data_IF_032261931479
#
_entry.id   IF_032261931479
#
_cell.length_a   1.000
_cell.length_b   1.000
_cell.length_c   1.000
_cell.angle_alpha   90.00
_cell.angle_beta   90.00
_cell.angle_gamma   90.00
#
_symmetry.space_group_name_H-M   'P 1'
#
loop_
_entity.id
_entity.type
_entity.pdbx_description
1 polymer ?
#
# COMPACT_ATOMS: atom_id res chain seq x y z
N UNK A 1 -21.65 -19.71 -6.91
CA UNK A 1 -21.60 -19.79 -5.44
C UNK A 1 -20.56 -18.59 -5.16
N UNK A 2 -21.08 -17.16 -4.42
CA UNK A 2 -20.60 -16.37 -4.51
C UNK A 2 -19.17 -16.28 -3.59
N UNK A 3 -18.18 -15.81 -3.62
CA UNK A 3 -17.39 -15.55 -2.74
C UNK A 3 -17.20 -14.55 -1.13
N UNK A 4 -17.45 -15.44 -0.03
CA UNK A 4 -17.08 -14.53 0.76
C UNK A 4 -15.75 -13.88 0.85
N UNK A 5 -15.84 -12.42 1.58
CA UNK A 5 -14.27 -11.98 2.11
C UNK A 5 -14.48 -11.96 3.74
N UNK A 6 -13.55 -12.08 3.92
CA UNK A 6 -13.31 -12.02 5.38
C UNK A 6 -12.40 -10.78 5.68
N UNK A 7 -12.36 -9.55 6.05
CA UNK A 7 -11.21 -8.63 6.38
C UNK A 7 -10.87 -8.64 7.93
N UNK A 8 -9.70 -9.01 8.12
CA UNK A 8 -8.99 -9.06 9.39
C UNK A 8 -8.62 -7.87 9.70
N UNK A 9 -8.96 -6.88 10.34
CA UNK A 9 -8.48 -5.06 10.66
C UNK A 9 -9.12 -4.45 9.54
N UNK A 10 -10.01 -3.69 9.75
CA UNK A 10 -10.92 -2.31 8.74
C UNK A 10 -10.46 -1.40 8.95
N UNK A 11 -9.41 -0.92 8.85
CA UNK A 11 -8.49 0.04 8.45
C UNK A 11 -8.66 1.28 7.58
N UNK A 12 -7.90 1.87 6.98
CA UNK A 12 -7.65 2.44 6.16
C UNK A 12 -7.39 1.91 4.93
N UNK A 13 -6.36 1.36 4.79
CA UNK A 13 -5.67 0.07 3.39
C UNK A 13 -7.22 -0.74 3.44
N UNK A 14 -7.62 -1.46 4.07
CA UNK A 14 -8.71 -2.31 3.65
C UNK A 14 -10.04 -1.45 3.59
N UNK A 15 -10.20 -0.35 3.70
CA UNK A 15 -11.21 0.36 2.92
C UNK A 15 -11.22 0.45 2.27
N UNK A 16 -9.94 1.12 1.40
CA UNK A 16 -9.71 1.67 0.55
C UNK A 16 -9.31 0.47 -0.64
N UNK A 17 -8.92 -0.68 -0.14
CA UNK A 17 -9.01 -2.22 -0.90
C UNK A 17 -11.08 -2.47 -1.30
N UNK A 18 -11.93 -2.51 -0.38
CA UNK A 18 -12.76 -2.79 -0.25
C UNK A 18 -13.98 -1.89 -0.70
N UNK A 19 -13.64 -0.68 -0.95
CA UNK A 19 -15.17 0.25 -1.00
C UNK A 19 -14.72 0.74 -2.75
N UNK A 20 -13.77 0.20 -3.30
CA UNK A 20 -14.39 0.31 -4.97
C UNK A 20 -14.93 -1.32 -5.60
N UNK A 21 -14.80 -2.38 -4.66
CA UNK A 21 -15.14 -3.29 -5.25
C UNK A 21 -16.75 -3.40 -5.03
N UNK A 22 -16.77 -2.91 -3.98
CA UNK A 22 -18.39 -2.57 -3.52
C UNK A 22 -19.04 -1.16 -4.46
N UNK A 23 -18.67 -0.44 -5.21
CA UNK A 23 -18.93 0.76 -5.51
C UNK A 23 -19.09 0.41 -7.43
N UNK A 24 -18.36 -0.85 -7.63
CA UNK A 24 -18.80 -1.13 -8.84
C UNK A 24 -19.32 -2.91 -8.62
N UNK A 25 -20.20 -2.83 -7.52
CA UNK A 25 -20.94 -3.79 -7.50
C UNK A 25 -19.95 -5.57 -8.10
N UNK A 26 -19.32 -5.41 -7.61
CA UNK A 26 -17.99 -6.69 -8.07
C UNK A 26 -18.05 -7.95 -7.23
N UNK A 27 -18.80 -6.91 -5.75
CA UNK A 27 -19.05 -8.12 -4.11
C UNK A 27 -20.06 -7.62 -3.59
N UNK A 28 -21.08 -7.97 -3.01
CA UNK A 28 -22.00 -7.99 -2.59
C UNK A 28 -21.70 -7.17 -1.30
N UNK A 29 -22.31 -6.57 0.13
CA UNK A 29 -21.91 -6.05 0.89
C UNK A 29 -22.44 -6.76 2.17
N UNK A 30 -23.13 -7.58 1.83
CA UNK A 30 -23.12 -9.11 2.47
C UNK A 30 -22.48 -10.15 2.64
N UNK A 31 -21.36 -10.12 1.40
CA UNK A 31 -20.02 -11.31 1.48
C UNK A 31 -19.10 -10.64 1.80
N UNK A 32 -19.13 -9.58 2.45
CA UNK A 32 -17.95 -9.03 3.46
C UNK A 32 -18.25 -9.43 4.47
N UNK A 33 -17.12 -9.54 5.56
CA UNK A 33 -16.80 -10.12 7.07
C UNK A 33 -16.24 -9.19 7.61
N UNK A 34 -16.05 -8.56 8.48
CA UNK A 34 -14.87 -7.61 8.98
C UNK A 34 -14.87 -7.95 10.58
N UNK A 35 -13.55 -8.04 10.85
CA UNK A 35 -12.90 -8.63 12.05
C UNK A 35 -12.55 -7.29 12.82
N UNK A 36 -12.86 -6.88 14.01
CA UNK A 36 -12.25 -5.69 14.46
C UNK A 36 -11.89 -6.44 16.46
N UNK A 37 -10.84 -5.65 16.73
CA UNK A 37 -10.22 -5.93 18.01
C UNK A 37 -11.03 -5.01 18.90
N UNK A 38 -11.85 -3.87 19.04
CA UNK A 38 -12.88 -2.92 19.76
C UNK A 38 -14.17 -2.76 19.58
N UNK A 39 -14.73 -2.74 20.51
CA UNK A 39 -16.34 -1.98 20.28
C UNK A 39 -16.36 -0.83 19.79
N UNK A 40 -15.46 0.06 20.22
CA UNK A 40 -15.37 1.72 19.34
C UNK A 40 -14.73 1.35 17.86
N UNK A 41 -13.84 0.30 17.34
CA UNK A 41 -14.12 0.19 16.09
C UNK A 41 -15.43 -0.32 15.49
N UNK A 42 -15.70 -1.07 16.13
CA UNK A 42 -17.20 -1.46 15.38
C UNK A 42 -18.11 -0.86 15.20
N UNK A 43 -18.67 0.51 16.12
CA UNK A 43 -19.06 1.54 16.10
C UNK A 43 -19.01 2.66 15.44
N UNK A 44 -17.47 2.46 14.95
CA UNK A 44 -17.25 3.73 14.26
C UNK A 44 -17.34 2.96 12.87
N UNK A 45 -17.41 2.08 12.37
CA UNK A 45 -17.58 1.28 11.07
C UNK A 45 -19.08 1.42 10.67
N UNK A 46 -19.62 1.11 11.75
CA UNK A 46 -20.91 0.91 11.60
C UNK A 46 -21.75 1.97 10.81
N UNK A 47 -21.05 3.51 11.79
CA UNK A 47 -21.69 4.72 11.35
C UNK A 47 -21.27 5.41 10.03
N UNK A 48 -19.63 5.09 9.93
CA UNK A 48 -19.34 6.09 9.17
C UNK A 48 -18.85 5.45 7.89
N UNK A 49 -19.07 4.14 7.99
CA UNK A 49 -19.06 3.11 6.40
C UNK A 49 -19.81 3.25 5.50
N UNK A 50 -20.14 3.39 4.02
CA UNK A 50 -21.50 3.66 3.23
C UNK A 50 -22.28 2.32 3.39
N UNK A 51 -21.40 1.03 3.48
CA UNK A 51 -22.06 0.02 3.11
C UNK A 51 -21.98 -0.51 4.19
N UNK A 52 -23.57 -1.54 4.47
CA UNK A 52 -23.79 -2.32 5.33
C UNK A 52 -23.19 -3.39 5.09
N UNK A 53 -22.36 -3.99 5.84
CA UNK A 53 -20.90 -5.27 5.53
C UNK A 53 -21.34 -6.25 7.10
N UNK A 54 -21.04 -7.31 7.20
CA UNK A 54 -20.89 -7.93 8.42
C UNK A 54 -19.72 -7.96 9.37
N UNK A 55 -20.28 -7.28 10.99
CA UNK A 55 -18.94 -6.60 11.41
C UNK A 55 -18.93 -7.72 12.73
N UNK A 56 -18.06 -8.03 12.85
CA UNK A 56 -17.79 -8.75 14.27
C UNK A 56 -16.68 -8.58 15.16
N UNK A 57 -16.62 -8.25 16.41
CA UNK A 57 -15.61 -8.23 17.67
C UNK A 57 -14.66 -9.25 17.65
N UNK A 58 -13.84 -9.54 18.05
CA UNK A 58 -12.81 -10.76 17.71
C UNK A 58 -13.45 -11.57 18.98
N UNK A 59 -13.48 -11.04 20.31
CA UNK A 59 -14.09 -11.77 21.32
C UNK A 59 -15.36 -12.54 21.47
N UNK A 60 -16.90 -12.11 20.16
CA UNK A 60 -17.74 -12.52 20.00
C UNK A 60 -17.71 -14.35 19.21
N UNK A 61 -18.71 -14.72 19.98
CA UNK A 61 -19.21 -16.33 18.94
C UNK A 61 -19.35 -16.54 17.55
N UNK A 62 -19.60 -15.21 17.05
CA UNK A 62 -20.07 -14.95 15.81
C UNK A 62 -18.32 -15.00 14.83
N UNK A 63 -17.87 -14.57 15.67
CA UNK A 63 -16.14 -14.35 14.58
C UNK A 63 -16.05 -15.43 14.32
N UNK A 64 -15.98 -16.49 14.11
CA UNK A 64 -15.56 -17.92 13.90
C UNK A 64 -16.37 -17.84 12.56
N UNK A 65 -17.22 -16.93 11.80
CA UNK A 65 -17.68 -17.13 10.65
C UNK A 65 -17.04 -16.49 9.79
N UNK A 66 -15.63 -15.41 10.14
CA UNK A 66 -14.20 -15.07 9.55
C UNK A 66 -13.46 -16.31 9.05
N UNK A 67 -13.24 -17.20 8.95
CA UNK A 67 -12.87 -18.48 9.27
C UNK A 67 -13.42 -19.48 8.22
N UNK A 68 -15.00 -19.37 7.57
CA UNK A 68 -15.57 -20.17 7.01
C UNK A 68 -15.14 -19.03 5.69
N UNK A 69 -14.66 -17.61 5.45
CA UNK A 69 -14.63 -17.32 3.89
C UNK A 69 -13.56 -17.86 3.52
N UNK A 70 -13.78 -17.70 1.99
CA UNK A 70 -12.99 -18.62 1.27
C UNK A 70 -11.76 -17.70 0.80
N UNK A 71 -11.57 -16.04 1.21
CA UNK A 71 -10.69 -15.68 0.97
C UNK A 71 -10.53 -14.44 2.49
N UNK A 72 -9.28 -14.57 2.69
CA UNK A 72 -8.98 -13.62 3.86
C UNK A 72 -7.99 -12.36 3.95
N UNK A 73 -8.44 -11.45 3.81
CA UNK A 73 -7.40 -10.08 3.54
C UNK A 73 -6.84 -9.95 4.84
N UNK A 74 -5.50 -9.92 5.26
CA UNK A 74 -5.05 -9.75 6.82
C UNK A 74 -4.52 -8.55 7.05
N UNK A 75 -5.24 -7.80 7.38
CA UNK A 75 -4.42 -5.98 7.42
C UNK A 75 -4.58 -5.20 8.48
N UNK A 76 -4.29 -5.83 9.68
CA UNK A 76 -4.16 -5.54 10.82
C UNK A 76 -2.28 -5.43 11.01
N UNK A 77 -2.28 -4.83 12.63
CA UNK A 77 -0.83 -4.67 12.88
C UNK A 77 0.16 -5.99 13.10
N UNK A 78 1.54 -5.86 12.39
CA UNK A 78 2.08 -7.31 12.17
C UNK A 78 2.89 -7.34 13.79
N UNK A 79 1.99 -6.91 14.80
CA UNK A 79 2.36 -6.90 16.32
C UNK A 79 1.16 -7.91 17.07
N UNK A 80 0.27 -7.99 15.71
CA UNK A 80 -0.81 -8.58 16.03
C UNK A 80 -1.22 -9.99 15.26
N UNK A 81 -0.15 -10.76 14.52
CA UNK A 81 0.22 -11.69 14.07
C UNK A 81 -0.61 -12.86 14.68
N UNK A 82 -0.43 -12.95 15.75
CA UNK A 82 0.50 -14.28 16.79
C UNK A 82 -1.08 -14.18 17.45
N UNK A 83 -1.60 -13.13 17.91
CA UNK A 83 -3.28 -13.31 18.41
C UNK A 83 -4.15 -13.57 17.32
N UNK A 84 -4.07 -12.71 16.25
CA UNK A 84 -5.36 -13.07 15.09
C UNK A 84 -4.91 -14.66 15.09
N UNK A 85 -3.57 -15.01 14.45
CA UNK A 85 -3.61 -16.94 13.85
C UNK A 85 -3.94 -17.74 14.89
N UNK A 86 -3.71 -17.96 16.50
CA UNK A 86 -4.75 -18.12 17.60
C UNK A 86 -6.13 -18.37 17.64
N UNK A 87 -6.63 -17.46 16.50
CA UNK A 87 -8.03 -17.38 16.60
C UNK A 87 -8.51 -18.45 15.75
N UNK A 88 -7.79 -19.06 14.77
CA UNK A 88 -7.95 -19.84 13.76
C UNK A 88 -7.83 -21.10 13.77
N UNK A 89 -9.41 -21.71 13.94
CA UNK A 89 -9.52 -22.99 14.39
C UNK A 89 -9.55 -24.04 13.50
N UNK A 90 -9.60 -23.57 12.33
CA UNK A 90 -10.22 -24.56 11.13
C UNK A 90 -9.02 -25.55 10.54
N UNK A 91 -9.08 -26.86 10.90
CA UNK A 91 -8.17 -27.87 10.67
C UNK A 91 -8.06 -27.88 9.22
N UNK A 92 -8.75 -27.99 7.97
CA UNK A 92 -8.74 -28.25 6.78
C UNK A 92 -9.71 -26.92 5.55
N UNK A 93 -8.90 -25.83 5.10
CA UNK A 93 -9.41 -25.01 4.38
C UNK A 93 -8.08 -24.58 3.86
N UNK A 94 -7.64 -24.97 2.32
CA UNK A 94 -7.11 -24.46 1.42
C UNK A 94 -7.57 -22.85 0.79
N UNK A 95 -8.33 -22.32 2.21
CA UNK A 95 -8.74 -21.03 1.67
C UNK A 95 -7.70 -20.07 1.40
N UNK A 96 -8.18 -18.86 0.58
CA UNK A 96 -6.98 -18.07 0.37
C UNK A 96 -6.71 -16.99 1.72
N UNK A 97 -5.14 -16.97 1.83
CA UNK A 97 -4.81 -15.84 2.87
C UNK A 97 -3.95 -14.57 1.85
N UNK A 98 -4.68 -13.27 2.01
CA UNK A 98 -3.76 -12.50 1.28
C UNK A 98 -3.51 -11.90 2.47
N UNK A 99 -1.90 -11.29 2.38
CA UNK A 99 -1.77 -10.58 4.05
C UNK A 99 -1.01 -9.40 3.25
N UNK A 100 -1.50 -8.14 3.96
CA UNK A 100 -0.99 -6.90 3.31
C UNK A 100 0.00 -6.25 4.57
N UNK A 101 0.10 -7.43 5.68
CA UNK A 101 1.31 -6.99 6.72
C UNK A 101 2.82 -6.54 6.17
N UNK A 102 3.05 -5.56 6.66
CA UNK A 102 4.54 -4.88 6.33
C UNK A 102 5.56 -5.53 7.34
N UNK A 103 6.67 -6.38 6.49
CA UNK A 103 7.94 -6.83 7.21
C UNK A 103 7.26 -8.62 7.63
N UNK A 104 6.20 -9.02 7.25
CA UNK A 104 5.87 -10.35 7.56
C UNK A 104 5.64 -11.19 6.40
N UNK A 105 6.91 -12.19 6.37
CA UNK A 105 7.54 -13.07 5.48
C UNK A 105 6.35 -13.73 5.13
N UNK A 106 6.46 -14.63 3.91
CA UNK A 106 5.33 -15.64 3.51
C UNK A 106 5.87 -16.87 4.11
N UNK A 107 6.85 -17.20 4.85
CA UNK A 107 7.22 -18.44 5.43
C UNK A 107 6.53 -18.46 7.01
N UNK A 108 6.72 -16.90 7.48
CA UNK A 108 6.58 -16.62 8.82
C UNK A 108 4.91 -16.47 8.23
N UNK A 109 3.93 -16.27 7.64
CA UNK A 109 2.62 -16.23 7.24
C UNK A 109 1.99 -18.32 7.00
N UNK A 110 3.00 -18.78 6.35
CA UNK A 110 2.73 -20.52 6.08
C UNK A 110 2.65 -21.03 7.20
N UNK A 111 3.82 -20.62 8.40
CA UNK A 111 3.92 -21.25 9.71
C UNK A 111 2.63 -20.86 10.62
N UNK A 112 2.44 -19.89 10.70
CA UNK A 112 1.11 -19.16 11.67
C UNK A 112 -0.42 -19.47 10.86
N UNK A 113 -0.25 -20.16 9.73
CA UNK A 113 -2.05 -20.51 8.66
C UNK A 113 -1.42 -21.41 8.17
N UNK A 114 -0.61 -22.68 8.76
CA UNK A 114 -0.48 -23.74 7.41
C UNK A 114 -1.81 -24.34 7.16
N UNK A 115 -3.14 -24.25 7.34
CA UNK A 115 -4.10 -24.63 6.08
C UNK A 115 -4.35 -23.60 4.99
N UNK A 116 -4.10 -22.74 4.77
CA UNK A 116 -4.13 -21.03 4.04
C UNK A 116 -3.07 -21.56 2.55
N UNK A 117 -3.77 -20.69 2.07
CA UNK A 117 -3.09 -20.35 0.65
C UNK A 117 -2.43 -19.33 1.07
N UNK A 118 -1.45 -19.07 1.09
CA UNK A 118 -0.32 -17.74 1.68
C UNK A 118 0.34 -16.89 0.42
N UNK A 119 -0.91 -15.30 0.16
CA UNK A 119 0.00 -14.76 -0.28
C UNK A 119 0.21 -13.46 0.28
N UNK A 120 1.73 -12.85 0.19
CA UNK A 120 2.25 -11.68 0.56
C UNK A 120 1.89 -10.31 -0.06
N UNK A 121 1.18 -9.48 0.31
CA UNK A 121 1.00 -8.06 -0.63
C UNK A 121 1.46 -7.10 -0.10
N UNK A 122 2.38 -6.37 -0.59
CA UNK A 122 2.72 -4.49 0.13
C UNK A 122 2.09 -3.49 -1.08
N UNK A 123 0.91 -3.08 -0.33
CA UNK A 123 0.63 -1.69 -1.05
C UNK A 123 1.04 -0.33 -0.72
N UNK A 124 1.09 0.56 -0.71
CA UNK A 124 0.85 2.49 -0.44
C UNK A 124 -0.35 2.76 0.08
N UNK A 125 -0.08 4.21 0.89
CA UNK A 125 -1.37 5.08 1.12
C UNK A 125 -1.87 5.68 0.06
N UNK A 126 -1.37 6.20 -1.04
CA UNK A 126 -1.91 6.63 -2.33
C UNK A 126 -3.27 5.32 -3.14
N UNK A 127 -3.19 4.53 -2.54
CA UNK A 127 -4.63 3.33 -2.75
C UNK A 127 -5.45 3.85 -2.16
N UNK A 128 -5.65 4.53 -1.65
CA UNK A 128 -7.20 5.58 -0.48
C UNK A 128 -7.73 6.54 -1.75
N UNK A 129 -6.62 7.22 -2.49
CA UNK A 129 -7.16 8.05 -3.91
C UNK A 129 -6.81 6.77 -5.05
N UNK A 130 -7.42 5.58 -5.14
CA UNK A 130 -7.04 4.89 -6.35
C UNK A 130 -5.93 5.12 -7.05
N UNK A 131 -4.50 5.68 -6.68
CA UNK A 131 -3.66 6.03 -7.42
C UNK A 131 -2.34 4.79 -6.53
N UNK A 132 -2.87 3.53 -5.80
CA UNK A 132 -1.80 2.68 -5.36
C UNK A 132 -0.50 2.09 -6.35
N UNK A 133 -0.27 1.50 -5.33
CA UNK A 133 1.11 0.56 -5.92
C UNK A 133 1.19 -0.81 -5.12
N UNK A 134 0.86 -1.61 -6.03
CA UNK A 134 0.54 -2.77 -5.25
C UNK A 134 1.73 -4.15 -5.71
N UNK A 135 2.84 -4.48 -4.89
CA UNK A 135 3.31 -5.72 -4.90
C UNK A 135 3.09 -7.34 -4.79
N UNK A 136 2.61 -7.87 -5.53
CA UNK A 136 2.43 -9.40 -4.85
C UNK A 136 3.91 -10.35 -4.65
N UNK A 137 3.88 -11.32 -4.34
CA UNK A 137 4.54 -12.40 -3.86
C UNK A 137 3.79 -13.60 -3.59
N UNK A 138 3.90 -14.56 -4.82
CA UNK A 138 2.93 -15.88 -4.21
C UNK A 138 3.38 -16.93 -3.25
N UNK A 139 2.87 -17.48 -2.25
CA UNK A 139 3.40 -18.69 -1.79
C UNK A 139 2.89 -19.81 -2.90
N UNK A 140 3.10 -20.76 -2.23
CA UNK A 140 3.05 -22.24 -3.25
C UNK A 140 2.07 -22.61 -3.11
N UNK A 141 1.58 -23.51 -4.09
CA UNK A 141 -0.14 -24.40 -4.49
C UNK A 141 -0.57 -23.00 -4.55
N UNK A 142 -0.55 -21.85 -5.22
CA UNK A 142 -1.76 -20.84 -5.72
C UNK A 142 -2.11 -20.84 -6.61
N UNK A 143 -3.59 -21.56 -6.91
CA UNK A 143 -4.38 -21.65 -8.24
C UNK A 143 -4.67 -20.42 -9.23
N UNK A 144 -4.48 -20.33 -9.78
CA UNK A 144 -4.78 -18.85 -11.28
C UNK A 144 -5.76 -18.58 -11.02
N UNK A 145 -7.37 -19.17 -9.99
CA UNK A 145 -8.09 -18.62 -10.12
C UNK A 145 -8.11 -17.08 -8.80
N UNK A 146 -7.17 -18.08 -7.89
CA UNK A 146 -6.98 -17.38 -6.40
C UNK A 146 -6.04 -16.30 -7.18
N UNK A 147 -5.17 -16.44 -7.94
CA UNK A 147 -3.83 -15.59 -8.04
C UNK A 147 -5.04 -14.49 -9.13
N UNK A 148 -6.11 -14.73 -9.88
CA UNK A 148 -7.14 -13.77 -10.36
C UNK A 148 -7.78 -12.77 -9.10
N UNK A 149 -8.19 -13.83 -8.89
CA UNK A 149 -8.98 -12.98 -7.51
C UNK A 149 -8.55 -12.19 -6.55
N UNK A 150 -6.69 -12.18 -6.15
CA UNK A 150 -6.15 -11.47 -5.80
C UNK A 150 -5.57 -10.58 -6.44
N UNK A 151 -5.91 -10.57 -7.54
CA UNK A 151 -5.58 -9.43 -8.84
C UNK A 151 -6.78 -8.14 -8.53
N UNK A 152 -7.49 -8.80 -8.56
CA UNK A 152 -9.25 -8.63 -8.96
C UNK A 152 -9.07 -7.46 -7.40
N UNK A 153 -8.71 -7.98 -6.41
CA UNK A 153 -9.04 -7.23 -4.98
C UNK A 153 -8.10 -5.77 -5.18
N UNK A 154 -6.88 -5.77 -6.16
CA UNK A 154 -6.16 -4.42 -5.44
C UNK A 154 -6.67 -3.62 -7.19
N UNK A 155 -7.00 -4.15 -8.07
CA UNK A 155 -7.08 -3.84 -9.84
C UNK A 155 -7.85 -2.34 -9.80
N UNK A 156 -8.86 -1.95 -9.16
CA UNK A 156 -9.44 -0.65 -9.07
C UNK A 156 -8.90 0.49 -8.38
N UNK A 157 -8.19 -0.11 -7.61
CA UNK A 157 -6.98 1.06 -6.57
C UNK A 157 -5.69 1.53 -6.73
N UNK A 158 -5.56 0.39 -7.24
CA UNK A 158 -3.76 0.38 -7.84
C UNK A 158 -3.35 -0.62 -8.73
N UNK A 159 -1.83 0.26 -9.40
CA UNK A 159 -1.50 -0.82 -10.37
C UNK A 159 -0.32 -1.51 -9.65
N UNK A 160 -0.87 -2.89 -10.23
CA UNK A 160 -0.22 -4.72 -9.67
C UNK A 160 1.06 -4.90 -10.50
N UNK A 161 1.41 -5.41 -9.34
CA UNK A 161 3.42 -5.80 -10.05
C UNK A 161 3.52 -7.33 -9.25
N UNK A 162 4.05 -7.78 -9.99
CA UNK A 162 4.40 -9.27 -9.58
C UNK A 162 5.72 -9.60 -9.28
N UNK A 163 6.62 -10.26 -8.09
CA UNK A 163 7.83 -9.81 -7.32
C UNK A 163 7.82 -11.35 -7.00
N UNK A 164 9.24 -12.08 -6.90
CA UNK A 164 9.43 -12.73 -6.17
C UNK A 164 9.66 -11.93 -4.90
N UNK A 165 9.80 -13.04 -3.58
CA UNK A 165 9.72 -12.01 -2.24
C UNK A 165 10.57 -11.38 -1.83
N UNK A 166 11.84 -11.63 -2.23
CA UNK A 166 13.10 -10.73 -2.25
C UNK A 166 13.18 -9.32 -2.36
N UNK A 167 11.99 -9.01 -3.64
CA UNK A 167 12.09 -7.56 -4.08
C UNK A 167 10.68 -7.16 -3.36
N UNK A 168 10.17 -7.89 -2.57
CA UNK A 168 9.19 -6.93 -1.68
C UNK A 168 9.47 -5.63 -0.53
N UNK A 169 10.68 -6.03 -0.66
CA UNK A 169 11.12 -5.05 0.90
C UNK A 169 11.46 -3.43 0.17
N UNK A 170 12.62 -3.92 -1.07
CA UNK A 170 13.06 -3.21 -1.86
C UNK A 170 11.29 -2.41 -2.24
N UNK A 171 10.63 -2.81 -2.65
CA UNK A 171 9.53 -2.23 -3.38
C UNK A 171 8.54 -1.76 -2.31
N UNK A 172 8.62 -2.10 -1.22
CA UNK A 172 8.05 -1.85 0.07
C UNK A 172 8.94 -0.04 0.06
N UNK A 173 10.28 0.11 0.18
CA UNK A 173 11.36 0.93 0.49
C UNK A 173 10.94 2.15 -0.42
N UNK A 174 10.78 2.03 -1.74
CA UNK A 174 10.37 2.87 -2.42
C UNK A 174 9.03 3.39 -2.88
N UNK A 175 7.84 2.59 -2.51
CA UNK A 175 6.17 2.58 -2.85
C UNK A 175 5.93 3.45 -1.73
N UNK A 176 6.39 2.50 -0.29
CA UNK A 176 5.51 2.59 0.62
C UNK A 176 6.22 3.82 1.75
N UNK A 177 7.27 4.07 1.67
CA UNK A 177 8.46 4.95 2.45
C UNK A 177 8.53 5.98 1.30
N UNK A 178 8.17 6.19 0.19
CA UNK A 178 8.74 7.13 -1.02
C UNK A 178 7.32 8.28 -0.84
N UNK A 179 6.13 8.38 -0.14
CA UNK A 179 5.22 9.16 -0.05
C UNK A 179 5.84 10.29 1.07
N UNK A 180 6.13 9.52 1.77
CA UNK A 180 7.08 10.52 3.36
C UNK A 180 8.29 11.62 2.84
N UNK A 181 8.72 10.66 1.73
CA UNK A 181 10.22 11.27 0.93
C UNK A 181 10.06 12.36 -0.04
N UNK A 182 8.71 12.37 -0.86
CA UNK A 182 8.25 13.32 -1.47
C UNK A 182 7.68 14.77 -1.09
N UNK A 183 6.84 14.15 0.09
CA UNK A 183 6.37 15.03 1.23
C UNK A 183 7.17 16.02 1.56
N UNK A 184 8.56 15.27 1.99
CA UNK A 184 9.74 16.32 2.54
C UNK A 184 10.23 17.22 1.58
N UNK A 185 10.66 16.52 0.34
CA UNK A 185 10.86 17.23 -0.84
C UNK A 185 10.17 18.96 -1.36
N UNK A 186 8.60 18.54 -1.20
CA UNK A 186 7.67 19.57 -1.86
C UNK A 186 7.44 20.09 -0.58
N UNK A 187 8.08 20.18 0.42
CA UNK A 187 8.65 21.02 2.13
C UNK A 187 9.43 21.71 1.83
N UNK A 188 10.53 21.47 1.00
CA UNK A 188 11.84 22.35 1.16
C UNK A 188 11.66 23.08 -0.02
N UNK A 189 11.07 22.49 -0.81
CA UNK A 189 11.34 23.29 -2.37
C UNK A 189 10.40 24.35 -1.96
N UNK A 190 9.02 23.99 -1.09
CA UNK A 190 8.06 25.32 -0.97
C UNK A 190 9.04 26.06 0.05
N UNK A 191 9.45 26.04 0.72
CA UNK A 191 10.59 26.97 1.68
C UNK A 191 11.69 27.59 0.80
N UNK A 192 11.72 27.23 0.09
CA UNK A 192 12.60 27.40 -0.97
C UNK A 192 12.15 28.63 -1.48
N UNK A 193 11.02 28.49 -2.05
CA UNK A 193 9.83 29.68 -2.71
C UNK A 193 9.20 30.88 -1.56
N UNK A 194 9.70 30.15 -0.38
CA UNK A 194 8.98 31.46 0.50
C UNK A 194 10.30 31.89 1.08
N UNK A 195 11.37 31.57 0.90
CA UNK A 195 12.71 32.65 1.04
C UNK A 195 12.64 33.64 -0.12
N UNK A 196 12.04 32.97 -1.34
CA UNK A 196 12.30 33.71 -2.54
C UNK A 196 10.78 35.39 -2.34
N UNK A 197 10.01 34.88 -1.18
CA UNK A 197 9.53 36.30 -0.89
C UNK A 197 7.24 35.80 -1.76
N UNK A 198 7.62 34.26 -2.45
CA UNK A 198 6.35 33.56 -2.05
C UNK A 198 5.43 33.49 -1.10
N UNK A 199 4.41 33.81 -0.82
CA UNK A 199 3.31 33.37 -0.09
C UNK A 199 3.20 31.64 0.08
N UNK A 200 3.56 31.22 1.16
CA UNK A 200 3.91 30.07 1.95
C UNK A 200 2.84 29.10 1.16
N UNK A 201 1.39 28.95 1.17
CA UNK A 201 0.42 28.62 0.41
C UNK A 201 0.46 28.35 -0.86
N UNK A 202 1.09 29.47 -1.41
CA UNK A 202 0.96 29.69 -3.07
C UNK A 202 2.41 28.67 -3.53
N UNK A 203 3.15 29.20 -2.65
CA UNK A 203 4.59 28.16 -3.02
C UNK A 203 4.40 26.31 -2.91
N UNK A 204 3.58 25.64 -2.08
CA UNK A 204 2.99 24.99 -1.67
C UNK A 204 2.15 24.21 -3.28
N UNK A 205 1.41 25.05 -3.32
CA UNK A 205 0.39 24.93 -4.84
C UNK A 205 1.00 24.71 -5.75
N UNK A 206 2.33 25.72 -6.48
CA UNK A 206 2.83 26.12 -7.99
C UNK A 206 3.95 24.84 -7.69
N UNK A 207 4.81 24.16 -6.59
CA UNK A 207 5.32 23.09 -6.31
C UNK A 207 4.91 21.52 -7.00
N UNK A 208 3.44 21.43 -6.10
CA UNK A 208 2.61 20.14 -6.11
C UNK A 208 2.46 20.46 -7.65
N UNK A 209 1.71 21.26 -8.26
CA UNK A 209 1.83 21.44 -9.74
C UNK A 209 2.77 21.46 -10.98
N UNK A 210 3.93 22.11 -10.02
CA UNK A 210 5.04 21.70 -10.93
C UNK A 210 5.56 20.16 -11.16
N UNK A 211 5.18 19.44 -10.02
CA UNK A 211 5.88 17.82 -9.91
C UNK A 211 4.63 17.12 -10.60
N UNK A 212 3.22 17.49 -10.52
CA UNK A 212 2.56 17.21 -11.42
C UNK A 212 2.64 17.23 -12.86
N UNK A 213 2.87 18.09 -13.06
CA UNK A 213 3.06 18.68 -14.94
C UNK A 213 4.87 17.93 -15.59
N UNK A 214 4.90 17.85 -14.37
CA UNK A 214 6.80 17.14 -14.58
C UNK A 214 6.76 15.71 -15.27
N UNK A 215 6.41 15.42 -14.31
CA UNK A 215 6.01 13.44 -14.31
C UNK A 215 4.91 13.46 -15.10
N UNK A 216 3.94 13.80 -15.55
CA UNK A 216 2.86 14.18 -16.86
C UNK A 216 3.55 13.92 -18.03
N UNK A 217 4.79 15.25 -18.25
CA UNK A 217 5.51 14.94 -19.16
C UNK A 217 6.14 14.22 -19.70
N UNK A 218 6.83 13.47 -18.34
CA UNK A 218 7.47 12.36 -18.51
C UNK A 218 7.04 11.38 -19.05
N UNK A 219 5.69 11.11 -18.94
CA UNK A 219 5.21 9.91 -19.18
C UNK A 219 4.18 9.65 -20.38
N UNK A 220 3.96 11.05 -20.93
CA UNK A 220 3.15 11.52 -22.08
C UNK A 220 4.07 11.01 -23.46
N UNK A 221 5.11 12.01 -23.00
CA UNK A 221 6.06 11.88 -23.97
C UNK A 221 7.63 11.19 -24.28
N UNK A 222 7.56 9.94 -23.14
CA UNK A 222 8.00 8.35 -23.32
C UNK A 222 9.63 9.12 -23.06
N UNK A 223 10.01 10.47 -22.59
CA UNK A 223 11.13 11.15 -22.72
C UNK A 223 12.21 10.35 -21.23
N UNK A 224 13.74 10.54 -21.32
CA UNK A 224 13.84 9.43 -19.99
C UNK A 224 13.89 10.93 -19.21
N UNK A 225 14.29 10.88 -17.87
CA UNK A 225 14.47 12.02 -16.89
C UNK A 225 15.79 12.68 -17.13
N UNK A 226 16.92 12.57 -17.56
CA UNK A 226 18.40 12.41 -18.07
C UNK A 226 17.59 13.75 -19.62
N UNK A 227 17.16 13.52 -20.45
CA UNK A 227 16.68 13.89 -21.48
C UNK A 227 15.67 15.30 -21.22
N UNK A 228 14.87 14.99 -19.83
CA UNK A 228 13.95 16.29 -19.56
C UNK A 228 14.90 17.36 -18.52
N UNK A 229 15.86 16.92 -18.00
CA UNK A 229 16.46 17.92 -17.22
C UNK A 229 18.00 18.26 -18.26
N UNK A 230 18.60 17.95 -19.29
CA UNK A 230 18.96 18.41 -20.02
C UNK A 230 18.50 19.52 -20.98
N UNK A 231 16.52 19.09 -21.57
CA UNK A 231 15.99 20.12 -22.29
C UNK A 231 15.51 21.16 -21.22
N UNK A 232 15.60 21.65 -19.94
CA UNK A 232 15.37 22.44 -18.97
C UNK A 232 16.54 23.38 -18.48
N UNK A 233 17.77 22.81 -18.98
CA UNK A 233 19.01 23.00 -18.68
C UNK A 233 20.10 23.60 -19.63
N UNK A 234 19.87 25.47 -19.39
CA UNK A 234 21.10 26.01 -20.35
C UNK A 234 22.09 26.13 -20.08
N UNK A 235 23.45 26.41 -20.73
CA UNK A 235 24.49 27.20 -20.11
C UNK A 235 24.50 28.32 -19.44
N UNK A 236 25.10 28.14 -18.10
CA UNK A 236 24.54 29.44 -17.31
C UNK A 236 23.56 29.83 -16.72
N UNK A 237 22.26 29.14 -17.08
CA UNK A 237 21.06 29.37 -16.75
C UNK A 237 20.86 29.27 -15.16
N UNK A 238 19.75 29.31 -14.77
CA UNK A 238 19.21 29.21 -13.25
C UNK A 238 19.00 27.38 -12.81
N UNK A 239 18.70 26.86 -13.78
CA UNK A 239 18.46 25.37 -13.50
C UNK A 239 19.99 24.41 -13.10
N UNK A 240 20.74 25.23 -14.13
CA UNK A 240 22.27 24.34 -13.60
C UNK A 240 23.09 24.77 -12.48
N UNK A 241 22.90 26.32 -12.26
CA UNK A 241 22.81 26.52 -11.19
C UNK A 241 22.39 26.22 -9.66
N UNK A 242 21.10 25.69 -9.78
CA UNK A 242 20.52 24.99 -8.96
C UNK A 242 20.73 23.63 -8.65
N UNK A 243 20.96 22.60 -9.75
CA UNK A 243 21.26 21.93 -9.72
C UNK A 243 22.82 21.41 -9.45
N UNK A 244 23.63 22.54 -9.78
CA UNK A 244 25.13 21.99 -9.00
C UNK A 244 25.00 22.37 -7.02
N UNK A 245 23.97 22.91 -6.78
CA UNK A 245 23.49 23.07 -5.52
C UNK A 245 23.42 22.01 -4.93
N UNK A 246 22.31 21.20 -5.25
CA UNK A 246 21.85 19.90 -4.96
C UNK A 246 23.06 18.53 -5.17
N UNK A 247 23.52 18.70 -6.02
CA UNK A 247 24.92 17.88 -6.22
C UNK A 247 26.04 18.28 -5.02
N UNK A 248 26.55 19.60 -5.34
CA UNK A 248 27.47 19.64 -4.35
C UNK A 248 26.84 19.10 -2.64
N UNK A 249 25.67 19.23 -2.43
CA UNK A 249 24.80 19.03 -1.09
C UNK A 249 24.47 17.77 -0.75
N UNK A 250 24.74 16.46 -1.83
CA UNK A 250 25.08 15.17 -1.92
C UNK A 250 23.36 14.90 -2.06
N UNK A 251 22.73 15.24 -2.59
CA UNK A 251 21.26 14.97 -2.56
C UNK A 251 21.16 13.73 -2.72
N UNK A 252 21.88 13.44 -4.30
CA UNK A 252 21.37 11.99 -4.92
C UNK A 252 21.93 10.60 -4.05
N UNK A 253 23.42 10.93 -3.46
CA UNK A 253 23.61 9.79 -2.18
C UNK A 253 22.26 9.77 -1.05
N UNK A 254 22.01 11.22 -0.26
CA UNK A 254 21.32 10.93 0.32
C UNK A 254 19.61 10.20 0.05
N UNK A 255 19.12 10.43 -0.79
CA UNK A 255 17.93 9.81 -1.42
C UNK A 255 18.13 8.21 -1.83
N UNK A 256 19.63 7.93 -2.09
CA UNK A 256 19.70 6.34 -2.56
C UNK A 256 19.87 5.80 -1.50
N UNK A 257 20.67 6.43 -0.02
CA UNK A 257 21.11 5.95 0.97
C UNK A 257 19.73 5.21 1.38
N UNK A 258 18.43 6.43 1.58
CA UNK A 258 17.51 6.36 2.04
C UNK A 258 16.53 5.17 1.92
N UNK A 259 16.43 4.98 0.58
CA UNK A 259 15.78 3.87 0.09
C UNK A 259 16.52 2.55 0.63
N UNK A 260 17.48 2.38 0.47
CA UNK A 260 18.56 1.37 0.69
C UNK A 260 18.44 0.98 2.07
N UNK A 261 18.30 2.16 3.22
CA UNK A 261 18.09 1.81 4.46
C UNK A 261 16.81 1.16 4.98
N UNK A 262 15.84 1.73 4.60
CA UNK A 262 14.27 1.62 4.16
C UNK A 262 13.75 -0.16 3.84
N UNK A 263 15.24 -0.70 2.98
CA UNK A 263 14.55 -2.02 2.61
C UNK A 263 15.28 -2.61 3.35
N UNK A 264 16.40 -2.40 3.81
CA UNK A 264 16.98 -3.45 5.08
C UNK A 264 16.37 -2.99 6.57
N UNK A 265 15.88 -2.35 6.83
CA UNK A 265 15.16 -2.15 7.91
C UNK A 265 13.73 -2.71 7.64
N UNK A 266 13.08 -2.72 6.42
CA UNK A 266 12.02 -3.86 6.01
C UNK A 266 12.32 -5.45 6.64
N UNK A 267 13.55 -5.86 6.22
CA UNK A 267 14.23 -7.04 6.21
C UNK A 267 14.34 -7.72 7.49
N UNK A 268 14.75 -6.57 8.41
CA UNK A 268 14.99 -6.72 9.94
C UNK A 268 13.60 -7.26 10.45
N UNK A 269 12.46 -7.01 9.98
CA UNK A 269 11.54 -7.53 10.75
C UNK A 269 10.32 -8.48 10.43
N UNK A 270 11.38 -9.57 8.71
CA UNK A 270 10.97 -10.85 8.59
C UNK A 270 10.99 -12.06 9.78
#
# INVERSE_FOLDING_TARGET
>A
MTIKIAVIGFGNIAKAIITPLLEKNLISPEDIYCLVNSKESLENIKKNFKYNVNIFQADSKESNLIWDCQVKLLSVKPQQLKEISELDNHKKNENLLVSILAGVSLDKLIQKFPNHRCVRVVTNIPITVGKGLTGISWGEDISEDQKQFTKKLFKNSSKIYEFTEDYLDTFLALTSSGPAIIALIIEALSDGGLSGGLQKKLSEELVMEMILGTITLIKQNNISTTDLRNMVTSPGGTTISALRVLENKNLRSALIESIVSASNRSKEFR
#
